data_IF_516804382974
#
_entry.id   IF_516804382974
#
_cell.length_a   1.000
_cell.length_b   1.000
_cell.length_c   1.000
_cell.angle_alpha   90.00
_cell.angle_beta   90.00
_cell.angle_gamma   90.00
#
_symmetry.space_group_name_H-M   'P 1'
#
loop_
_entity.id
_entity.type
_entity.pdbx_description
1 polymer ?
#
# COMPACT_ATOMS: atom_id res chain seq x y z
N UNK A 1 20.51 27.18 3.68
CA UNK A 1 21.31 25.91 3.53
C UNK A 1 19.92 25.15 2.43
N UNK A 2 20.15 25.81 0.75
CA UNK A 2 19.40 25.43 0.28
C UNK A 2 19.38 23.66 -0.24
N UNK A 3 18.30 23.67 0.29
CA UNK A 3 18.04 21.72 0.44
C UNK A 3 17.41 21.65 -1.13
N UNK A 4 18.03 21.25 -1.94
CA UNK A 4 17.90 20.25 -3.63
C UNK A 4 16.86 19.51 -2.74
N UNK A 5 15.51 20.34 -3.43
CA UNK A 5 14.43 19.43 -3.27
C UNK A 5 14.56 18.68 -4.46
N UNK A 6 14.62 17.56 -4.64
CA UNK A 6 14.53 16.37 -5.12
C UNK A 6 13.17 15.61 -5.04
N UNK A 7 12.46 15.97 -6.35
CA UNK A 7 11.01 16.24 -6.53
C UNK A 7 10.93 14.24 -6.37
N UNK A 8 9.97 14.62 -4.93
CA UNK A 8 9.74 13.35 -4.40
C UNK A 8 9.33 12.26 -5.72
N UNK A 9 9.75 11.33 -6.32
CA UNK A 9 9.07 10.23 -7.28
C UNK A 9 8.02 9.48 -6.24
N UNK A 10 6.85 9.82 -6.97
CA UNK A 10 5.56 8.83 -6.30
C UNK A 10 5.79 7.57 -6.95
N UNK A 11 6.35 6.52 -5.55
CA UNK A 11 6.36 5.19 -5.98
C UNK A 11 5.09 4.31 -5.96
N UNK A 12 4.08 5.32 -6.46
CA UNK A 12 2.76 3.90 -6.25
C UNK A 12 2.45 4.74 -7.88
N UNK A 13 3.23 5.31 -9.07
CA UNK A 13 3.03 5.22 -10.18
C UNK A 13 3.38 4.23 -10.65
N UNK A 14 2.96 3.20 -11.56
CA UNK A 14 2.49 2.44 -12.45
C UNK A 14 4.26 2.56 -13.88
N UNK A 15 5.05 1.78 -13.51
CA UNK A 15 6.48 2.07 -14.17
C UNK A 15 6.49 0.71 -15.41
N UNK A 16 6.98 1.80 -16.39
CA UNK A 16 7.36 0.45 -17.49
C UNK A 16 8.86 0.82 -18.03
N UNK A 17 9.43 -0.80 -17.72
CA UNK A 17 10.74 -0.75 -17.61
C UNK A 17 10.69 -1.91 -19.05
N UNK A 18 11.59 -0.61 -20.23
CA UNK A 18 12.35 -1.51 -21.56
C UNK A 18 13.88 -1.62 -21.14
N UNK A 19 14.28 -2.62 -21.73
CA UNK A 19 15.29 -3.03 -21.57
C UNK A 19 15.71 -2.93 -23.35
N UNK A 20 16.84 -1.65 -23.39
CA UNK A 20 17.04 -0.72 -24.76
C UNK A 20 18.41 -1.54 -25.55
N UNK A 21 19.46 -1.84 -24.42
CA UNK A 21 20.62 -1.92 -24.47
C UNK A 21 21.33 -2.95 -23.87
N UNK A 22 22.94 -3.32 -23.86
CA UNK A 22 23.53 -4.45 -22.62
C UNK A 22 25.15 -3.57 -23.75
N UNK A 23 25.96 -3.32 -22.00
CA UNK A 23 26.76 -2.67 -22.20
C UNK A 23 27.99 -4.20 -21.99
N UNK A 24 29.38 -4.21 -22.64
CA UNK A 24 30.38 -5.39 -22.20
C UNK A 24 31.35 -4.60 -21.49
N UNK A 25 31.38 -5.02 -19.96
CA UNK A 25 32.58 -4.87 -19.07
C UNK A 25 33.44 -6.42 -19.21
N UNK A 26 34.59 -6.32 -19.08
CA UNK A 26 35.50 -6.91 -18.78
C UNK A 26 35.18 -8.66 -17.87
N UNK A 27 34.37 -8.31 -16.35
CA UNK A 27 34.20 -9.14 -15.84
C UNK A 27 32.30 -10.07 -16.37
N UNK A 28 31.61 -9.16 -16.78
CA UNK A 28 30.33 -9.23 -16.92
C UNK A 28 29.60 -8.55 -17.89
N UNK A 29 28.57 -8.71 -18.30
CA UNK A 29 27.62 -8.01 -19.19
C UNK A 29 26.06 -7.12 -18.12
N UNK A 30 26.35 -6.09 -18.65
CA UNK A 30 24.96 -5.03 -18.02
C UNK A 30 23.90 -4.73 -18.95
N UNK A 31 22.89 -4.74 -18.20
CA UNK A 31 21.57 -4.48 -19.08
C UNK A 31 21.52 -3.35 -18.69
N UNK A 32 21.01 -2.35 -19.85
CA UNK A 32 20.31 -0.98 -20.06
C UNK A 32 19.13 -0.83 -20.40
N UNK A 33 18.40 -0.19 -18.52
CA UNK A 33 16.93 -0.53 -18.50
C UNK A 33 16.60 1.01 -18.95
N UNK A 34 15.74 1.13 -19.36
CA UNK A 34 14.94 2.49 -19.62
C UNK A 34 13.70 2.26 -18.89
N UNK A 35 13.29 3.43 -17.44
CA UNK A 35 12.38 3.55 -16.97
C UNK A 35 11.55 4.37 -16.94
N UNK A 36 10.17 4.28 -17.07
CA UNK A 36 9.36 5.45 -17.46
C UNK A 36 8.04 5.11 -16.56
N UNK A 37 7.28 6.53 -16.12
CA UNK A 37 5.93 6.25 -16.06
C UNK A 37 5.22 6.11 -16.71
N UNK A 38 3.75 5.16 -16.18
CA UNK A 38 2.46 4.83 -17.12
C UNK A 38 2.14 5.79 -17.57
N UNK A 39 1.77 6.48 -16.47
CA UNK A 39 0.96 7.74 -16.00
C UNK A 39 1.46 8.96 -17.20
N UNK A 40 2.98 8.71 -18.06
CA UNK A 40 3.54 9.82 -18.49
C UNK A 40 3.72 10.97 -17.42
N UNK A 41 3.61 10.99 -16.40
CA UNK A 41 4.47 11.85 -15.38
C UNK A 41 5.65 11.38 -15.02
N UNK A 42 6.64 12.66 -15.23
CA UNK A 42 7.91 12.76 -14.62
C UNK A 42 8.82 12.56 -15.46
N UNK A 43 9.81 12.37 -15.48
CA UNK A 43 10.94 12.37 -16.32
C UNK A 43 11.17 10.56 -16.30
N UNK A 44 11.38 9.84 -17.35
CA UNK A 44 11.96 8.90 -17.53
C UNK A 44 13.96 8.92 -17.50
N UNK A 45 14.26 7.66 -16.67
CA UNK A 45 15.33 7.59 -16.69
C UNK A 45 16.59 6.19 -16.64
N UNK A 46 17.64 5.60 -16.54
CA UNK A 46 18.03 4.54 -17.27
C UNK A 46 18.95 4.25 -16.15
N UNK A 47 19.19 2.54 -15.79
CA UNK A 47 20.07 2.09 -14.53
C UNK A 47 20.37 0.81 -15.80
N UNK A 48 21.45 1.01 -15.12
CA UNK A 48 22.48 0.04 -15.70
C UNK A 48 22.69 -1.55 -14.16
N UNK A 49 22.41 -2.68 -14.67
CA UNK A 49 21.89 -3.83 -14.19
C UNK A 49 22.69 -4.97 -14.80
N UNK A 50 23.69 -5.87 -13.83
CA UNK A 50 23.68 -7.36 -14.11
C UNK A 50 23.22 -8.56 -13.75
N UNK A 51 23.26 -9.25 -14.56
CA UNK A 51 22.31 -10.75 -14.55
C UNK A 51 22.36 -11.27 -13.10
N UNK A 52 23.61 -10.85 -12.08
CA UNK A 52 23.25 -11.19 -10.40
C UNK A 52 22.50 -10.63 -9.80
N UNK A 53 22.30 -9.02 -10.39
CA UNK A 53 21.20 -8.61 -9.50
C UNK A 53 19.42 -8.30 -9.66
N UNK A 54 19.44 -9.06 -11.14
CA UNK A 54 18.29 -9.59 -11.62
C UNK A 54 17.85 -10.92 -10.83
N UNK A 55 18.93 -11.93 -10.33
CA UNK A 55 18.63 -13.10 -9.97
C UNK A 55 18.43 -12.74 -8.60
N UNK A 56 19.16 -11.91 -8.27
CA UNK A 56 19.08 -11.00 -6.33
C UNK A 56 17.93 -10.77 -6.24
N UNK A 57 17.16 -10.14 -7.10
CA UNK A 57 16.07 -9.30 -6.99
C UNK A 57 14.77 -10.43 -7.09
N UNK A 58 15.04 -11.66 -8.21
CA UNK A 58 14.10 -12.52 -8.28
C UNK A 58 13.86 -13.43 -7.18
N UNK A 59 14.60 -13.94 -6.58
CA UNK A 59 14.82 -14.88 -5.14
C UNK A 59 13.87 -13.71 -3.70
N UNK A 60 14.45 -12.46 -4.10
CA UNK A 60 13.35 -11.99 -2.99
C UNK A 60 12.00 -11.69 -3.35
N UNK A 61 11.99 -11.51 -4.80
CA UNK A 61 10.09 -11.39 -5.13
C UNK A 61 10.10 -12.80 -5.46
N UNK A 62 10.50 -13.85 -5.07
CA UNK A 62 9.71 -15.01 -5.43
C UNK A 62 9.12 -15.90 -3.75
N UNK A 63 9.54 -14.80 -2.79
CA UNK A 63 8.98 -15.18 -1.44
C UNK A 63 7.52 -14.55 -1.31
N UNK A 64 7.38 -13.92 -2.53
CA UNK A 64 5.89 -12.87 -2.38
C UNK A 64 4.84 -14.24 -3.10
N UNK A 65 5.51 -15.76 -3.72
CA UNK A 65 4.63 -16.33 -4.56
C UNK A 65 4.22 -15.96 -6.03
N UNK A 66 4.53 -15.02 -6.05
CA UNK A 66 4.68 -14.20 -7.80
C UNK A 66 5.52 -15.28 -8.56
N UNK A 67 4.63 -16.15 -9.40
CA UNK A 67 5.24 -17.03 -10.06
C UNK A 67 5.87 -16.95 -11.34
N UNK A 68 6.72 -15.97 -11.33
CA UNK A 68 7.33 -14.93 -12.21
C UNK A 68 8.55 -15.74 -12.71
N UNK A 69 8.79 -16.14 -14.63
CA UNK A 69 9.26 -16.86 -15.05
C UNK A 69 10.91 -15.90 -15.04
N UNK A 70 11.67 -16.84 -14.77
CA UNK A 70 13.25 -16.18 -15.17
C UNK A 70 14.12 -16.99 -15.73
N UNK A 71 15.35 -16.14 -16.36
CA UNK A 71 15.94 -16.78 -17.01
C UNK A 71 17.28 -17.66 -15.99
N UNK A 72 17.14 -19.19 -16.63
CA UNK A 72 18.52 -19.90 -16.24
C UNK A 72 20.00 -19.07 -16.00
N UNK A 73 20.65 -19.64 -15.46
CA UNK A 73 22.31 -19.15 -15.00
C UNK A 73 22.66 -20.08 -16.01
N UNK A 74 23.70 -19.62 -17.18
CA UNK A 74 24.54 -20.00 -18.33
C UNK A 74 25.85 -19.59 -17.94
N UNK A 75 26.50 -20.77 -17.29
CA UNK A 75 28.25 -21.20 -17.40
C UNK A 75 29.30 -21.10 -18.40
N UNK A 76 28.88 -21.36 -19.43
CA UNK A 76 29.83 -21.43 -20.51
C UNK A 76 29.13 -20.49 -21.91
N UNK A 77 30.08 -19.71 -22.57
CA UNK A 77 29.68 -19.20 -23.48
C UNK A 77 28.49 -18.24 -22.97
N UNK A 78 28.46 -17.61 -21.72
CA UNK A 78 27.25 -16.43 -21.25
C UNK A 78 27.67 -15.34 -21.62
N UNK A 79 28.62 -14.82 -22.74
CA UNK A 79 28.89 -13.90 -22.83
C UNK A 79 29.03 -13.31 -24.54
N UNK A 80 28.16 -14.84 -25.10
CA UNK A 80 28.08 -14.83 -26.81
C UNK A 80 26.75 -13.96 -27.27
N UNK A 81 27.26 -13.15 -27.81
CA UNK A 81 26.32 -11.97 -28.55
C UNK A 81 24.81 -12.67 -28.47
N UNK A 82 24.29 -13.67 -29.03
CA UNK A 82 23.58 -14.74 -29.34
C UNK A 82 22.60 -15.04 -28.25
N UNK A 83 23.38 -15.09 -26.95
CA UNK A 83 22.88 -15.12 -25.45
C UNK A 83 22.29 -14.53 -25.00
N UNK A 84 23.18 -13.29 -24.91
CA UNK A 84 23.03 -12.08 -24.00
C UNK A 84 21.64 -11.70 -24.76
N UNK A 85 21.24 -11.86 -26.15
CA UNK A 85 19.81 -10.92 -26.84
C UNK A 85 19.26 -12.35 -25.59
N UNK A 86 19.04 -13.56 -26.29
CA UNK A 86 18.18 -14.21 -26.09
C UNK A 86 17.84 -13.91 -24.27
N UNK A 87 18.57 -14.09 -23.08
CA UNK A 87 18.53 -13.57 -22.19
C UNK A 87 17.94 -12.04 -21.46
N UNK A 88 18.40 -11.35 -22.45
CA UNK A 88 17.50 -9.81 -22.31
C UNK A 88 16.00 -9.98 -22.79
N UNK A 89 15.38 -10.51 -23.89
CA UNK A 89 14.17 -10.99 -23.89
C UNK A 89 13.63 -11.61 -22.40
N UNK A 90 14.22 -12.14 -22.03
CA UNK A 90 13.41 -13.17 -21.11
C UNK A 90 13.69 -12.40 -19.54
N UNK A 91 14.44 -11.65 -19.97
CA UNK A 91 14.51 -10.41 -18.57
C UNK A 91 13.68 -9.51 -19.33
N UNK A 92 13.39 -9.13 -20.25
CA UNK A 92 12.09 -8.13 -20.51
C UNK A 92 10.56 -8.82 -20.01
N UNK A 93 10.60 -9.88 -20.15
CA UNK A 93 9.20 -10.37 -19.91
C UNK A 93 8.86 -10.62 -18.68
N UNK A 94 10.30 -10.79 -17.22
CA UNK A 94 10.20 -10.84 -15.75
C UNK A 94 10.30 -9.50 -15.76
N UNK A 95 10.79 -8.15 -16.09
CA UNK A 95 10.58 -7.03 -15.63
C UNK A 95 9.37 -6.56 -16.51
N UNK A 96 8.23 -7.04 -16.80
CA UNK A 96 6.84 -6.95 -17.17
C UNK A 96 5.95 -7.25 -16.62
N UNK A 97 6.26 -8.76 -16.05
CA UNK A 97 5.31 -9.29 -15.44
C UNK A 97 5.51 -8.80 -13.56
N UNK A 98 6.78 -8.22 -13.62
CA UNK A 98 6.94 -7.18 -12.11
C UNK A 98 5.93 -6.13 -12.05
N UNK A 99 6.13 -5.33 -13.54
CA UNK A 99 5.44 -4.29 -13.86
C UNK A 99 3.73 -4.39 -13.75
N UNK A 100 2.98 -5.53 -13.44
CA UNK A 100 1.82 -5.53 -13.55
C UNK A 100 1.48 -5.32 -12.48
N UNK A 101 1.69 -5.57 -11.30
CA UNK A 101 1.49 -5.88 -10.03
C UNK A 101 1.81 -4.89 -9.21
N UNK A 102 0.98 -3.91 -8.72
CA UNK A 102 1.58 -2.52 -8.33
C UNK A 102 2.33 -2.62 -6.81
N UNK A 103 1.40 -3.95 -6.30
CA UNK A 103 2.33 -4.39 -4.75
C UNK A 103 4.16 -4.98 -5.03
N UNK A 104 4.44 -5.46 -6.36
CA UNK A 104 5.21 -5.81 -6.91
C UNK A 104 6.50 -4.80 -7.84
N UNK A 105 5.55 -3.63 -8.29
CA UNK A 105 6.90 -2.83 -9.00
C UNK A 105 6.81 -1.85 -7.84
N UNK A 106 5.95 -1.41 -6.42
CA UNK A 106 6.20 -0.34 -5.23
C UNK A 106 7.15 -1.25 -4.52
N UNK A 107 7.16 -2.43 -4.06
CA UNK A 107 8.06 -2.81 -2.80
C UNK A 107 9.49 -2.31 -2.87
N UNK A 108 9.94 -2.47 -1.80
CA UNK A 108 11.12 -1.79 -1.36
C UNK A 108 12.36 -2.14 -2.01
N UNK A 109 12.27 -3.41 -2.58
CA UNK A 109 12.97 -4.69 -3.05
C UNK A 109 13.32 -4.18 -4.54
N UNK A 110 12.19 -3.96 -5.24
CA UNK A 110 11.86 -3.39 -6.57
C UNK A 110 11.93 -2.30 -6.74
N UNK A 111 11.43 -1.03 -6.02
CA UNK A 111 11.97 -0.07 -6.01
C UNK A 111 13.12 0.17 -5.99
N UNK A 112 13.94 -0.03 -5.31
CA UNK A 112 15.31 0.15 -5.13
C UNK A 112 16.49 -0.17 -6.31
N UNK A 113 15.75 -1.49 -6.78
CA UNK A 113 16.30 -2.18 -7.58
C UNK A 113 15.87 -1.72 -9.15
N UNK A 114 14.89 -0.37 -9.32
CA UNK A 114 14.43 0.49 -10.09
C UNK A 114 15.08 1.76 -10.42
N UNK A 115 15.83 1.97 -8.58
CA UNK A 115 16.00 3.34 -8.27
C UNK A 115 15.22 4.58 -8.15
N UNK A 116 13.66 4.01 -8.09
CA UNK A 116 12.79 4.90 -8.20
C UNK A 116 12.17 4.87 -6.81
N UNK A 117 13.04 4.88 -5.55
CA UNK A 117 13.18 5.50 -4.32
C UNK A 117 14.46 5.29 -3.65
N UNK A 118 14.56 6.37 -3.23
CA UNK A 118 15.94 6.92 -2.56
C UNK A 118 16.24 6.80 -1.00
N UNK A 119 15.71 6.95 -0.29
CA UNK A 119 15.85 6.91 1.02
C UNK A 119 15.91 5.30 2.19
N UNK A 120 16.89 5.47 2.57
CA UNK A 120 17.76 4.47 2.82
C UNK A 120 17.39 4.31 4.56
N UNK A 121 17.20 2.77 4.83
CA UNK A 121 16.44 2.50 6.25
C UNK A 121 17.34 3.16 7.32
N UNK A 122 18.67 3.52 7.00
CA UNK A 122 19.02 4.18 7.99
C UNK A 122 18.78 5.69 8.08
N UNK A 123 18.43 6.01 6.94
CA UNK A 123 17.99 7.65 7.25
C UNK A 123 16.87 7.59 8.02
N UNK A 124 15.90 6.96 7.48
CA UNK A 124 14.80 6.50 8.41
C UNK A 124 15.15 6.43 9.47
N UNK A 125 16.07 5.38 10.24
CA UNK A 125 16.15 5.24 11.55
C UNK A 125 16.81 6.22 12.12
N UNK A 126 18.04 7.19 12.00
CA UNK A 126 18.42 8.11 12.92
C UNK A 126 16.97 9.21 12.66
N UNK A 127 16.50 9.66 11.88
CA UNK A 127 15.44 10.40 11.98
C UNK A 127 14.56 9.53 13.29
N UNK A 128 13.84 9.08 13.30
CA UNK A 128 12.71 8.40 14.47
C UNK A 128 13.81 8.45 15.59
N UNK A 129 15.67 8.02 16.10
CA UNK A 129 16.20 8.10 16.78
C UNK A 129 16.38 9.98 17.51
N UNK A 130 16.41 10.57 16.48
CA UNK A 130 16.38 12.64 16.89
C UNK A 130 14.83 12.84 17.21
N UNK A 131 13.35 12.29 16.43
CA UNK A 131 12.13 12.86 17.20
C UNK A 131 11.92 12.52 18.29
N UNK A 132 13.07 10.95 19.29
CA UNK A 132 12.52 10.36 20.31
C UNK A 132 13.64 11.41 21.13
N UNK A 133 14.35 12.12 20.86
CA UNK A 133 15.56 12.64 22.04
C UNK A 133 14.78 12.88 23.21
N UNK A 134 13.65 13.63 23.00
CA UNK A 134 13.19 14.54 24.11
C UNK A 134 11.74 13.67 24.47
N UNK A 135 11.94 12.61 24.20
CA UNK A 135 10.67 11.80 24.72
C UNK A 135 11.07 10.62 25.88
N UNK A 136 11.56 10.83 26.69
CA UNK A 136 12.76 9.63 27.59
C UNK A 136 11.14 8.91 28.22
N UNK A 137 10.24 9.12 28.67
CA UNK A 137 9.12 8.06 28.74
C UNK A 137 9.07 6.90 27.77
N UNK A 138 9.11 7.09 26.60
CA UNK A 138 9.18 5.97 25.34
C UNK A 138 10.61 5.51 25.12
N UNK A 139 10.34 3.98 25.82
CA UNK A 139 11.57 3.01 25.48
C UNK A 139 11.48 2.25 24.16
N UNK A 140 12.45 3.15 22.50
CA UNK A 140 13.08 2.27 21.65
C UNK A 140 13.08 0.50 21.85
N UNK A 141 12.50 -0.64 21.40
CA UNK A 141 12.71 -2.25 21.88
C UNK A 141 13.04 -2.31 20.43
N UNK A 142 12.43 -2.97 19.81
CA UNK A 142 12.92 -3.66 18.22
C UNK A 142 12.33 -3.08 16.85
N UNK A 143 12.84 -2.96 15.90
CA UNK A 143 12.00 -2.42 14.75
C UNK A 143 11.68 -3.67 14.44
N UNK A 144 10.53 -3.23 13.99
CA UNK A 144 9.59 -4.51 12.86
C UNK A 144 9.50 -4.14 11.15
N UNK A 145 11.49 -4.55 10.90
CA UNK A 145 11.55 -4.24 9.75
C UNK A 145 10.17 -4.71 8.71
N UNK A 146 10.01 -5.66 8.96
CA UNK A 146 8.50 -6.38 7.83
C UNK A 146 7.01 -6.38 8.33
N UNK A 147 6.86 -5.76 9.61
CA UNK A 147 5.44 -5.76 9.83
C UNK A 147 4.83 -4.86 9.18
N UNK A 148 4.26 -5.22 8.07
CA UNK A 148 3.46 -4.27 6.90
C UNK A 148 4.69 -3.71 6.26
N UNK A 149 4.26 -3.03 4.81
CA UNK A 149 4.93 -2.49 4.29
C UNK A 149 4.36 -1.30 3.56
N UNK A 150 4.91 -0.02 3.34
CA UNK A 150 5.20 1.06 2.49
C UNK A 150 6.06 1.86 2.29
N UNK A 151 6.64 2.56 1.57
CA UNK A 151 8.25 3.44 1.29
C UNK A 151 8.04 4.34 2.14
N UNK A 152 9.48 4.37 2.64
CA UNK A 152 9.40 5.88 3.71
C UNK A 152 8.33 5.07 5.05
N UNK A 153 7.48 4.11 5.28
CA UNK A 153 7.31 3.60 6.53
C UNK A 153 7.57 2.59 7.43
N UNK A 154 8.18 3.18 8.84
CA UNK A 154 8.68 2.11 9.70
C UNK A 154 8.08 1.88 10.86
N UNK A 155 7.70 0.73 11.47
CA UNK A 155 7.63 -0.10 12.40
C UNK A 155 8.33 0.01 13.83
N UNK A 156 8.36 0.25 15.40
CA UNK A 156 9.34 -0.32 16.10
C UNK A 156 7.84 -0.64 17.31
N UNK A 157 8.55 -1.59 18.12
CA UNK A 157 8.00 -2.06 19.61
C UNK A 157 8.96 -1.19 20.23
N UNK A 158 7.79 -0.51 21.44
CA UNK A 158 7.87 0.51 22.16
C UNK A 158 8.16 0.11 23.39
N UNK A 159 8.53 0.82 24.93
CA UNK A 159 7.30 0.32 25.88
C UNK A 159 7.26 2.00 26.56
N UNK A 160 6.12 2.06 27.62
CA UNK A 160 6.45 2.87 28.21
C UNK A 160 5.59 2.27 29.62
N UNK A 161 6.39 2.63 30.76
CA UNK A 161 6.27 1.67 31.56
C UNK A 161 6.34 -0.16 31.04
N UNK A 162 4.79 -0.55 31.55
CA UNK A 162 4.74 -2.03 31.41
C UNK A 162 4.32 -2.25 30.22
N UNK A 163 3.42 -1.16 29.90
CA UNK A 163 2.92 -1.40 28.17
C UNK A 163 4.26 -1.22 27.23
N UNK A 164 3.18 -2.12 26.15
CA UNK A 164 4.04 -2.59 24.66
C UNK A 164 3.57 -1.91 23.69
N UNK A 165 3.88 -1.28 22.93
CA UNK A 165 3.25 0.04 21.61
C UNK A 165 3.96 -0.52 20.55
N UNK A 166 3.30 0.05 19.72
CA UNK A 166 3.65 0.03 18.18
C UNK A 166 3.90 1.65 18.30
N UNK A 167 5.60 2.09 17.43
CA UNK A 167 5.51 3.38 17.12
C UNK A 167 5.82 2.80 15.53
N UNK A 168 5.06 4.03 15.10
CA UNK A 168 5.04 3.95 13.22
C UNK A 168 5.62 5.32 12.80
N UNK A 169 6.59 5.37 12.03
CA UNK A 169 6.65 6.39 11.81
C UNK A 169 6.95 6.42 10.03
N UNK A 170 6.08 7.94 9.56
CA UNK A 170 5.87 7.74 8.11
C UNK A 170 6.86 9.15 7.19
N UNK A 171 7.76 8.96 6.39
CA UNK A 171 8.25 10.38 5.49
C UNK A 171 6.87 11.01 4.99
N UNK A 172 7.05 12.60 4.54
CA UNK A 172 6.18 13.01 4.01
C UNK A 172 6.30 12.59 2.21
N UNK A 173 5.60 12.43 1.58
CA UNK A 173 4.94 11.45 0.42
C UNK A 173 5.24 13.56 -0.58
N UNK A 174 5.01 13.38 -1.80
CA UNK A 174 4.69 14.07 -2.89
C UNK A 174 3.70 15.28 -2.40
N UNK A 175 2.79 15.07 -1.73
CA UNK A 175 1.59 15.51 -1.20
C UNK A 175 1.53 16.18 -0.05
N UNK A 176 2.47 16.32 0.00
CA UNK A 176 2.82 17.07 1.67
C UNK A 176 2.27 18.26 1.78
N UNK A 177 1.43 18.80 2.95
CA UNK A 177 0.86 20.24 2.47
C UNK A 177 0.92 20.73 4.02
N UNK A 178 1.42 21.68 4.64
CA UNK A 178 1.32 22.90 5.98
C UNK A 178 2.19 22.72 6.04
N UNK A 179 2.46 23.31 7.20
CA UNK A 179 3.86 23.38 8.10
C UNK A 179 4.05 22.42 9.51
N UNK A 180 4.54 21.71 9.99
CA UNK A 180 4.95 21.47 11.41
C UNK A 180 3.98 21.27 12.06
N UNK A 181 3.46 22.81 12.41
CA UNK A 181 2.70 23.54 13.75
C UNK A 181 1.37 23.53 13.10
N UNK A 182 0.66 23.67 11.90
CA UNK A 182 -0.29 23.60 11.40
C UNK A 182 -1.08 21.77 11.70
N UNK A 183 0.16 20.73 11.08
CA UNK A 183 0.12 19.63 11.18
C UNK A 183 -0.24 19.30 12.76
N UNK A 184 0.25 19.75 13.70
CA UNK A 184 0.18 19.04 14.86
C UNK A 184 -1.51 19.59 15.55
N UNK A 185 -1.34 20.68 15.06
CA UNK A 185 -2.88 21.09 15.18
C UNK A 185 -4.06 20.52 14.54
N UNK A 186 -3.70 19.64 13.58
CA UNK A 186 -4.57 18.83 12.87
C UNK A 186 -4.79 17.34 13.55
N UNK A 187 -3.79 16.98 13.80
CA UNK A 187 -3.33 16.00 14.58
C UNK A 187 -3.94 16.04 15.84
N UNK A 188 -3.86 17.38 16.44
CA UNK A 188 -4.76 17.56 17.78
C UNK A 188 -6.36 17.12 17.58
N UNK A 189 -6.58 17.23 16.35
CA UNK A 189 -8.13 17.96 16.17
C UNK A 189 -8.69 16.27 15.60
N UNK A 190 -7.76 15.22 15.54
CA UNK A 190 -7.96 14.07 15.11
C UNK A 190 -8.61 13.54 16.38
N UNK A 191 -7.66 13.49 17.66
CA UNK A 191 -7.73 12.90 18.87
C UNK A 191 -9.22 13.53 19.32
N UNK A 192 -9.67 14.61 18.83
CA UNK A 192 -11.31 14.72 19.16
C UNK A 192 -12.49 14.33 18.81
N UNK A 193 -12.09 13.54 17.61
CA UNK A 193 -13.04 12.94 16.82
C UNK A 193 -13.81 11.65 17.54
N UNK A 194 -15.08 11.79 18.00
CA UNK A 194 -15.67 10.99 18.55
C UNK A 194 -16.48 10.32 17.45
N UNK A 195 -15.80 8.63 17.52
CA UNK A 195 -16.10 8.06 16.29
C UNK A 195 -15.78 6.36 16.86
N UNK A 196 -16.71 5.45 17.17
CA UNK A 196 -16.02 4.43 17.36
C UNK A 196 -15.07 3.18 17.12
N UNK A 197 -15.49 3.63 15.54
CA UNK A 197 -14.81 2.92 14.60
C UNK A 197 -13.83 3.82 14.23
N UNK A 198 -12.93 4.68 14.31
CA UNK A 198 -12.01 5.25 14.23
C UNK A 198 -11.14 4.48 15.71
N UNK A 199 -9.87 4.01 15.51
CA UNK A 199 -8.73 4.01 16.72
C UNK A 199 -7.66 5.28 16.34
N UNK A 200 -8.10 5.84 17.55
CA UNK A 200 -6.91 6.71 17.66
C UNK A 200 -5.81 6.60 18.37
N UNK A 201 -4.45 7.13 17.83
CA UNK A 201 -3.65 6.91 18.05
C UNK A 201 -3.08 7.53 19.74
N UNK A 202 -2.55 6.50 20.84
CA UNK A 202 -2.01 7.28 21.82
C UNK A 202 -1.42 8.39 21.71
N UNK A 203 -0.34 8.79 20.83
CA UNK A 203 -0.17 10.08 20.95
C UNK A 203 0.64 9.73 19.29
N UNK A 204 0.74 11.37 18.88
CA UNK A 204 1.36 11.62 17.64
C UNK A 204 2.01 13.04 17.35
N UNK A 205 2.67 13.56 16.77
CA UNK A 205 3.74 14.48 16.11
C UNK A 205 4.03 14.61 15.05
N UNK A 206 3.58 15.63 14.24
CA UNK A 206 4.94 16.16 13.30
C UNK A 206 6.15 16.83 13.27
N UNK A 207 6.91 16.33 12.36
CA UNK A 207 8.13 16.79 12.40
C UNK A 207 8.54 17.46 11.29
N UNK A 208 9.86 17.71 11.26
CA UNK A 208 10.12 18.62 9.87
C UNK A 208 10.34 17.30 8.38
N UNK A 209 10.43 16.12 8.88
CA UNK A 209 10.71 15.06 8.24
C UNK A 209 9.76 13.86 7.97
N UNK A 210 8.68 14.08 9.03
CA UNK A 210 7.83 13.18 8.37
C UNK A 210 6.63 13.47 9.77
N UNK A 211 5.64 11.92 9.99
CA UNK A 211 4.82 12.16 10.96
C UNK A 211 5.18 11.09 11.62
N UNK A 212 5.09 10.46 13.27
CA UNK A 212 5.53 9.93 13.79
C UNK A 212 3.92 9.72 14.92
N UNK A 213 3.53 8.38 14.94
CA UNK A 213 2.26 7.81 15.75
C UNK A 213 3.05 6.92 16.44
N UNK A 214 2.24 6.81 17.79
CA UNK A 214 2.11 5.84 18.65
C UNK A 214 0.59 5.23 18.71
N UNK A 215 0.57 3.90 18.35
CA UNK A 215 -0.73 2.75 19.03
C UNK A 215 -0.74 1.58 19.64
N UNK A 216 -1.72 0.95 20.34
CA UNK A 216 -1.82 0.04 20.95
C UNK A 216 -1.12 -1.10 19.72
N UNK A 217 -0.60 -2.25 20.38
CA UNK A 217 -0.27 -3.45 19.71
C UNK A 217 -1.53 -4.40 19.16
N UNK A 218 -1.91 -4.68 18.23
CA UNK A 218 -3.05 -6.20 18.12
C UNK A 218 -2.63 -6.86 17.69
N UNK A 219 -2.92 -7.92 18.79
CA UNK A 219 -2.55 -9.40 19.29
C UNK A 219 -3.00 -10.19 18.50
N UNK A 220 -4.33 -10.06 17.92
CA UNK A 220 -4.73 -10.97 16.84
C UNK A 220 -4.77 -9.89 15.62
N UNK A 221 -3.86 -9.06 16.04
CA UNK A 221 -3.57 -8.44 13.88
C UNK A 221 -4.36 -7.57 13.28
N UNK A 222 -4.32 -7.64 11.85
CA UNK A 222 -5.47 -6.22 11.68
C UNK A 222 -6.44 -7.39 10.41
N UNK A 223 -7.75 -7.30 10.19
CA UNK A 223 -8.31 -7.58 9.05
C UNK A 223 -7.68 -8.70 8.24
N UNK A 224 -6.60 -8.15 7.29
CA UNK A 224 -5.86 -9.02 7.00
C UNK A 224 -5.23 -9.77 7.23
N UNK A 225 -4.65 -9.92 8.35
CA UNK A 225 -3.65 -10.89 9.10
C UNK A 225 -4.78 -12.55 9.58
N UNK A 226 -6.34 -11.65 9.65
CA UNK A 226 -7.07 -12.75 10.01
C UNK A 226 -7.55 -13.36 8.43
N UNK A 227 -7.63 -12.53 7.60
CA UNK A 227 -8.05 -13.15 6.27
C UNK A 227 -6.99 -14.56 5.80
N UNK A 228 -5.50 -13.87 6.00
CA UNK A 228 -4.44 -15.14 5.48
C UNK A 228 -3.81 -16.26 6.95
N UNK A 229 -4.74 -15.90 8.35
CA UNK A 229 -4.71 -16.78 9.71
C UNK A 229 -2.82 -16.61 9.49
N UNK A 230 -2.37 -15.40 9.31
CA UNK A 230 -1.05 -15.06 9.90
C UNK A 230 -1.29 -14.36 11.13
N UNK A 231 0.63 -14.40 11.68
CA UNK A 231 0.88 -13.73 12.70
C UNK A 231 0.70 -12.23 12.21
N UNK A 232 0.67 -11.11 12.71
CA UNK A 232 1.06 -9.90 12.69
C UNK A 232 2.85 -9.29 12.38
N UNK A 233 3.46 -9.91 13.47
CA UNK A 233 4.75 -10.33 13.30
C UNK A 233 5.32 -10.59 12.37
N UNK A 234 5.09 -11.38 11.68
CA UNK A 234 5.74 -12.24 10.28
C UNK A 234 6.25 -11.55 9.10
N UNK A 235 6.99 -11.98 7.88
CA UNK A 235 7.60 -11.11 7.02
C UNK A 235 5.89 -10.58 6.28
N UNK A 236 5.92 -9.13 5.95
CA UNK A 236 4.67 -9.26 4.91
C UNK A 236 4.93 -9.79 3.85
N UNK A 237 5.66 -9.87 3.17
CA UNK A 237 5.82 -10.61 1.80
C UNK A 237 5.89 -12.47 1.97
N UNK A 238 5.81 -12.72 2.89
CA UNK A 238 5.88 -14.36 3.53
C UNK A 238 4.22 -14.61 3.65
N UNK A 239 3.85 -13.73 4.66
CA UNK A 239 2.46 -14.24 5.11
C UNK A 239 1.63 -13.65 4.33
N UNK A 240 1.32 -12.48 3.20
CA UNK A 240 0.68 -12.57 2.20
C UNK A 240 0.96 -12.57 0.71
N UNK A 241 1.58 -14.31 0.75
CA UNK A 241 1.98 -14.54 -0.80
C UNK A 241 1.08 -14.58 -1.84
N UNK A 242 0.78 -14.03 -2.89
CA UNK A 242 -0.15 -13.87 -3.85
C UNK A 242 -0.95 -15.82 -3.89
N UNK A 243 -0.25 -16.40 -3.82
CA UNK A 243 -0.69 -17.60 -4.01
C UNK A 243 -0.72 -18.58 -2.99
N UNK A 244 -1.10 -17.62 -1.78
CA UNK A 244 -1.65 -18.32 -0.21
C UNK A 244 -2.90 -18.49 -0.32
N UNK A 245 -3.78 -19.51 0.35
CA UNK A 245 -5.05 -19.43 0.38
C UNK A 245 -5.75 -18.32 1.71
N UNK A 246 -6.57 -17.98 1.43
CA UNK A 246 -7.34 -17.06 2.31
C UNK A 246 -8.40 -17.73 2.72
N UNK A 247 -9.10 -17.01 3.94
CA UNK A 247 -10.34 -17.52 4.91
C UNK A 247 -11.05 -17.12 3.90
N UNK A 248 -12.41 -17.35 4.35
CA UNK A 248 -13.73 -16.95 3.83
C UNK A 248 -14.25 -16.08 5.17
N UNK A 249 -15.17 -14.82 5.17
CA UNK A 249 -15.52 -13.88 6.31
C UNK A 249 -17.02 -14.77 5.87
N UNK A 250 -17.63 -14.56 7.29
CA UNK A 250 -19.20 -15.08 7.27
C UNK A 250 -19.98 -13.69 6.41
N UNK A 251 -21.09 -13.79 5.30
CA UNK A 251 -21.82 -12.86 4.88
C UNK A 251 -22.06 -11.65 5.78
N UNK A 252 -22.66 -12.36 6.86
CA UNK A 252 -22.73 -11.58 8.10
C UNK A 252 -22.22 -10.63 8.27
N UNK A 253 -20.55 -10.87 8.55
CA UNK A 253 -19.24 -10.01 9.09
C UNK A 253 -18.77 -9.28 8.15
N UNK A 254 -19.17 -9.48 7.02
CA UNK A 254 -18.33 -8.97 5.74
C UNK A 254 -19.43 -7.74 5.70
N UNK A 255 -21.22 -8.02 5.65
CA UNK A 255 -21.85 -7.33 5.76
C UNK A 255 -21.33 -5.99 6.96
N UNK A 256 -21.35 -6.54 8.39
CA UNK A 256 -21.15 -5.68 9.34
C UNK A 256 -19.49 -4.93 9.43
N UNK A 257 -18.84 -5.36 8.57
CA UNK A 257 -17.54 -4.49 8.84
C UNK A 257 -17.67 -3.37 7.34
N UNK A 258 -18.46 -4.06 6.64
CA UNK A 258 -18.97 -3.16 5.64
C UNK A 258 -19.55 -1.98 6.06
N UNK A 259 -20.58 -2.02 7.14
CA UNK A 259 -21.33 -1.04 7.77
C UNK A 259 -20.36 0.18 8.26
N UNK A 260 -19.71 -0.24 9.22
CA UNK A 260 -19.41 0.58 10.13
C UNK A 260 -18.18 1.48 9.65
N UNK A 261 -17.07 0.81 8.32
CA UNK A 261 -16.14 1.23 7.45
C UNK A 261 -16.92 2.60 6.67
N UNK A 262 -18.42 2.07 6.08
CA UNK A 262 -19.06 2.90 5.75
C UNK A 262 -19.65 4.34 6.56
N UNK A 263 -20.38 3.69 7.92
CA UNK A 263 -20.15 5.37 8.70
C UNK A 263 -19.21 6.16 9.11
N UNK A 264 -17.57 5.17 9.21
CA UNK A 264 -16.92 6.21 9.21
C UNK A 264 -16.24 6.85 8.25
N UNK A 265 -16.48 6.51 6.89
CA UNK A 265 -16.19 7.24 5.60
C UNK A 265 -17.56 8.51 5.64
N UNK A 266 -18.44 8.05 6.07
CA UNK A 266 -18.98 9.24 5.63
C UNK A 266 -19.16 10.38 6.99
N UNK A 267 -18.56 10.19 8.15
CA UNK A 267 -17.70 10.98 8.60
C UNK A 267 -16.80 11.87 8.07
N UNK A 268 -15.69 11.05 7.68
CA UNK A 268 -14.64 11.64 7.56
C UNK A 268 -14.81 12.33 6.01
N UNK A 269 -15.89 12.38 4.91
CA UNK A 269 -16.14 12.94 4.08
C UNK A 269 -16.74 14.09 4.66
N UNK A 270 -17.87 14.12 5.37
CA UNK A 270 -18.30 15.82 5.98
C UNK A 270 -17.06 16.66 6.85
N UNK A 271 -16.40 15.89 7.37
CA UNK A 271 -15.03 16.51 7.68
C UNK A 271 -14.17 16.95 6.69
N UNK A 272 -14.00 16.82 5.46
CA UNK A 272 -13.05 16.87 4.34
C UNK A 272 -11.72 16.17 4.60
N UNK A 273 -11.61 14.89 5.61
CA UNK A 273 -10.38 14.17 5.69
C UNK A 273 -9.88 13.22 5.10
N UNK A 274 -9.02 13.03 3.92
CA UNK A 274 -8.79 12.11 2.93
C UNK A 274 -8.29 10.61 3.09
N UNK A 275 -8.96 10.07 4.15
CA UNK A 275 -8.17 8.79 4.69
C UNK A 275 -8.73 7.75 3.13
N UNK A 276 -7.83 7.77 2.44
CA UNK A 276 -8.00 6.55 0.91
C UNK A 276 -6.79 5.40 1.22
N UNK A 277 -6.89 5.22 2.14
CA UNK A 277 -5.41 3.80 2.83
C UNK A 277 -6.58 2.76 3.10
N UNK A 278 -7.76 2.92 2.72
CA UNK A 278 -9.19 2.21 3.42
C UNK A 278 -8.73 0.37 2.75
N UNK A 279 -8.17 -0.29 3.66
CA UNK A 279 -7.80 -1.34 3.12
C UNK A 279 -7.77 -2.66 4.17
N UNK A 280 -8.24 -3.87 4.10
CA UNK A 280 -8.05 -4.89 5.41
C UNK A 280 -6.52 -4.44 6.40
N UNK A 281 -5.48 -4.09 6.26
CA UNK A 281 -3.99 -4.18 6.61
C UNK A 281 -4.53 -2.88 7.49
N UNK A 282 -5.84 -2.23 7.21
CA UNK A 282 -5.94 -0.53 8.10
C UNK A 282 -6.85 -1.04 8.56
N UNK A 283 -7.41 -1.77 8.91
CA UNK A 283 -8.97 -2.33 9.86
C UNK A 283 -8.24 -3.33 10.62
N UNK A 284 -8.91 -3.06 12.30
CA UNK A 284 -8.72 -4.22 13.17
C UNK A 284 -10.10 -4.65 13.44
N UNK A 285 -10.22 -5.37 14.11
CA UNK A 285 -11.05 -5.70 15.10
C UNK A 285 -11.14 -6.29 16.79
N UNK A 286 -11.88 -5.22 17.69
CA UNK A 286 -11.70 -5.33 19.15
C UNK A 286 -13.15 -5.31 19.30
N UNK A 287 -13.10 -4.71 20.80
CA UNK A 287 -14.72 -4.92 21.71
C UNK A 287 -15.56 -3.85 21.27
N UNK A 288 -15.51 -2.69 20.10
CA UNK A 288 -16.16 -1.94 19.67
C UNK A 288 -16.47 -1.98 18.10
N UNK A 289 -15.51 -3.33 18.08
CA UNK A 289 -16.35 -3.75 16.25
C UNK A 289 -14.93 -3.23 15.64
N UNK A 290 -15.03 -2.69 14.43
CA UNK A 290 -14.54 -2.73 13.30
C UNK A 290 -14.08 -1.42 13.08
N UNK A 291 -12.57 -0.97 13.76
CA UNK A 291 -11.89 0.27 13.50
C UNK A 291 -11.30 0.07 12.45
N UNK A 292 -11.10 1.66 12.06
CA UNK A 292 -9.86 2.18 11.04
C UNK A 292 -8.57 2.46 11.86
N UNK A 293 -7.36 2.08 11.33
CA UNK A 293 -6.17 2.74 12.42
C UNK A 293 -5.45 3.79 11.33
N UNK A 294 -4.29 4.22 12.04
CA UNK A 294 -3.07 4.83 11.15
C UNK A 294 -3.88 6.06 10.70
N UNK A 295 -5.00 7.31 10.84
CA UNK A 295 -5.58 8.22 10.72
C UNK A 295 -4.71 9.17 10.50
N UNK A 296 -3.63 9.16 11.43
CA UNK A 296 -2.33 10.30 11.05
C UNK A 296 -1.84 10.42 9.78
N UNK A 297 -1.82 9.18 9.08
CA UNK A 297 -0.59 8.94 7.91
C UNK A 297 -1.52 9.72 6.77
N UNK A 298 -2.72 10.46 6.93
CA UNK A 298 -3.29 11.13 6.00
C UNK A 298 -2.60 12.71 5.93
N UNK A 299 -1.89 13.03 7.00
CA UNK A 299 -1.30 14.24 6.87
C UNK A 299 -0.01 14.29 6.01
N UNK A 300 0.49 13.06 6.15
CA UNK A 300 2.13 12.79 5.85
C UNK A 300 2.16 13.21 3.72
N UNK A 301 1.34 13.17 3.55
CA UNK A 301 1.04 13.78 2.07
C UNK A 301 1.28 12.20 1.16
N UNK A 302 1.76 10.97 1.56
CA UNK A 302 2.19 9.99 1.13
C UNK A 302 0.49 9.18 0.22
N UNK A 303 1.29 9.19 -1.10
CA UNK A 303 -0.15 8.83 -2.25
C UNK A 303 -0.59 6.92 -1.44
N UNK A 304 -1.94 7.05 -2.23
CA UNK A 304 -2.21 5.58 -1.61
C UNK A 304 -2.15 4.80 -2.95
N UNK A 305 -1.69 3.73 -2.77
CA UNK A 305 -1.72 2.53 -4.06
C UNK A 305 -2.64 2.84 -4.58
N UNK A 306 -4.02 2.92 -4.56
CA UNK A 306 -5.01 3.30 -5.06
C UNK A 306 -4.96 4.07 -6.63
N UNK A 307 -4.44 5.11 -6.11
CA UNK A 307 -3.80 6.35 -7.24
C UNK A 307 -4.30 6.24 -8.36
N UNK A 308 -3.49 5.39 -9.19
CA UNK A 308 -3.25 5.13 -10.53
C UNK A 308 -4.79 4.52 -10.79
N UNK A 309 -5.50 3.48 -10.60
CA UNK A 309 -6.61 3.38 -10.46
C UNK A 309 -8.04 4.38 -10.91
N UNK A 310 -7.60 5.49 -10.01
CA UNK A 310 -8.73 6.73 -9.84
C UNK A 310 -7.42 7.47 -10.68
N UNK A 311 -6.76 7.73 -11.13
CA UNK A 311 -6.46 8.64 -12.10
C UNK A 311 -6.79 8.31 -13.63
N UNK A 312 -6.85 6.67 -14.04
CA UNK A 312 -7.43 6.21 -15.18
C UNK A 312 -9.46 6.36 -15.24
N UNK A 313 -9.76 6.50 -13.90
CA UNK A 313 -11.20 6.47 -14.01
C UNK A 313 -12.20 8.03 -13.69
N UNK A 314 -12.80 7.82 -14.96
CA UNK A 314 -13.62 9.16 -15.63
C UNK A 314 -14.84 9.64 -14.26
N UNK A 315 -15.04 8.44 -13.62
CA UNK A 315 -16.18 8.40 -12.58
C UNK A 315 -16.00 9.31 -11.30
N UNK A 316 -14.53 9.68 -10.77
CA UNK A 316 -13.97 9.67 -9.75
C UNK A 316 -13.43 11.10 -10.05
N UNK A 317 -14.74 12.27 -9.25
CA UNK A 317 -14.22 13.50 -9.58
C UNK A 317 -14.34 14.19 -8.32
N UNK A 318 -14.57 13.07 -7.02
CA UNK A 318 -15.50 14.09 -5.58
C UNK A 318 -14.55 13.63 -4.88
N UNK A 319 -14.07 13.50 -3.29
CA UNK A 319 -13.36 13.01 -2.13
C UNK A 319 -14.80 11.50 -2.15
N UNK A 320 -16.13 12.07 -2.04
CA UNK A 320 -16.77 10.78 -2.12
C UNK A 320 -16.87 9.90 -2.69
N UNK A 321 -16.74 10.19 -4.16
CA UNK A 321 -16.44 9.04 -5.20
C UNK A 321 -14.67 8.58 -5.00
N UNK A 322 -14.04 8.96 -4.45
CA UNK A 322 -12.57 7.98 -3.73
C UNK A 322 -13.04 7.35 -2.90
N UNK A 323 -13.90 7.39 -2.01
CA UNK A 323 -14.02 6.90 -0.72
C UNK A 323 -14.77 5.64 -1.05
N UNK A 324 -15.99 6.06 -2.24
CA UNK A 324 -16.43 4.64 -2.26
C UNK A 324 -16.09 3.77 -3.73
N UNK A 325 -15.22 4.52 -4.40
CA UNK A 325 -13.87 3.37 -4.78
C UNK A 325 -12.99 2.55 -4.05
N UNK A 326 -12.75 3.22 -3.03
CA UNK A 326 -11.39 2.32 -1.87
C UNK A 326 -12.36 1.61 -0.85
N UNK A 327 -13.51 1.90 -0.91
CA UNK A 327 -14.73 0.57 -0.27
C UNK A 327 -14.87 -0.01 -0.73
N UNK A 328 -15.26 -0.05 -2.54
CA UNK A 328 -15.58 -1.45 -3.17
C UNK A 328 -13.62 -2.23 -3.56
N UNK A 329 -12.55 -1.55 -3.50
CA UNK A 329 -12.00 -2.04 -3.55
C UNK A 329 -11.12 -2.89 -2.32
N UNK A 330 -11.36 -2.31 -0.95
CA UNK A 330 -11.51 -3.22 0.32
C UNK A 330 -12.70 -4.53 0.41
N UNK A 331 -13.73 -3.98 0.02
CA UNK A 331 -14.75 -5.14 -0.35
C UNK A 331 -14.17 -6.85 -1.38
N UNK A 332 -14.00 -5.73 -2.18
CA UNK A 332 -12.90 -6.93 -3.10
C UNK A 332 -11.90 -7.96 -2.59
N UNK A 333 -11.08 -7.15 -1.72
CA UNK A 333 -9.96 -7.71 -1.04
C UNK A 333 -11.00 -8.72 -0.15
N UNK A 334 -11.64 -8.47 0.74
CA UNK A 334 -12.44 -9.68 1.84
C UNK A 334 -12.75 -10.36 1.42
N UNK A 335 -13.54 -10.39 -0.31
CA UNK A 335 -13.97 -11.25 -0.90
C UNK A 335 -12.58 -12.56 -1.81
N UNK A 336 -11.30 -12.11 -1.90
CA UNK A 336 -10.95 -12.60 -3.03
C UNK A 336 -9.16 -12.72 -2.30
N UNK A 337 -8.88 -11.81 -1.51
CA UNK A 337 -7.42 -11.74 -0.89
C UNK A 337 -6.70 -10.63 -1.70
N UNK A 338 -7.24 -10.58 -3.32
CA UNK A 338 -6.50 -9.22 -4.12
C UNK A 338 -6.38 -7.98 -3.34
N UNK A 339 -5.30 -7.49 -2.86
CA UNK A 339 -5.03 -6.17 -2.48
C UNK A 339 -5.14 -5.03 -3.29
N UNK A 340 -5.87 -5.28 -4.69
CA UNK A 340 -5.69 -3.94 -5.37
C UNK A 340 -6.75 -4.76 -6.41
N UNK A 341 -7.56 -3.83 -6.65
CA UNK A 341 -8.47 -4.19 -7.97
C UNK A 341 -8.00 -3.97 -9.15
N UNK A 342 -8.11 -5.01 -10.25
CA UNK A 342 -7.19 -5.33 -11.51
C UNK A 342 -8.26 -4.24 -12.79
N UNK A 343 -7.98 -3.24 -12.91
CA UNK A 343 -9.27 -2.15 -13.45
C UNK A 343 -9.08 -2.81 -15.11
N UNK A 344 -7.69 -3.24 -15.28
CA UNK A 344 -7.95 -3.80 -17.05
C UNK A 344 -8.47 -4.79 -17.42
N UNK A 345 -8.82 -5.64 -16.55
CA UNK A 345 -9.57 -6.73 -16.05
C UNK A 345 -10.65 -6.98 -15.59
N UNK A 346 -11.05 -5.75 -15.25
CA UNK A 346 -12.27 -5.52 -13.95
C UNK A 346 -13.39 -6.78 -14.09
N UNK A 347 -14.00 -7.12 -15.93
CA UNK A 347 -15.03 -7.82 -15.95
C UNK A 347 -14.59 -9.31 -15.61
N UNK A 348 -13.40 -9.64 -15.91
CA UNK A 348 -13.00 -11.13 -15.38
C UNK A 348 -12.33 -11.14 -13.55
N UNK A 349 -11.77 -10.43 -13.23
CA UNK A 349 -11.89 -10.22 -11.80
C UNK A 349 -13.11 -10.10 -10.65
N UNK A 350 -14.69 -9.87 -11.32
CA UNK A 350 -16.08 -9.88 -11.26
C UNK A 350 -16.05 -11.63 -10.81
N UNK A 351 -15.54 -12.22 -11.87
CA UNK A 351 -16.12 -13.61 -12.15
C UNK A 351 -16.09 -14.28 -10.71
N UNK A 352 -15.04 -14.29 -9.63
CA UNK A 352 -14.47 -15.04 -8.67
C UNK A 352 -15.55 -14.39 -7.31
N UNK A 353 -16.05 -13.01 -7.68
CA UNK A 353 -16.89 -12.26 -6.45
C UNK A 353 -18.45 -13.38 -6.18
N UNK A 354 -18.59 -13.48 -5.26
CA UNK A 354 -19.90 -14.10 -4.43
C UNK A 354 -21.06 -13.07 -5.36
N UNK A 355 -22.21 -13.77 -5.78
CA UNK A 355 -23.20 -12.87 -6.32
C UNK A 355 -23.81 -11.84 -5.76
N UNK A 356 -23.78 -11.62 -4.49
CA UNK A 356 -24.90 -11.23 -3.51
C UNK A 356 -24.09 -9.93 -3.56
N UNK A 357 -22.84 -9.61 -4.03
CA UNK A 357 -22.10 -8.37 -3.53
C UNK A 357 -21.87 -7.98 -5.35
N UNK A 358 -21.80 -8.45 -6.49
CA UNK A 358 -21.76 -8.22 -8.11
C UNK A 358 -22.41 -7.19 -8.25
N UNK A 359 -24.03 -6.92 -7.70
CA UNK A 359 -24.60 -5.40 -8.44
C UNK A 359 -23.98 -4.00 -7.68
N UNK A 360 -23.36 -4.17 -6.18
CA UNK A 360 -22.44 -2.80 -5.99
C UNK A 360 -21.15 -2.89 -7.19
N UNK A 361 -20.29 -4.12 -6.82
CA UNK A 361 -18.47 -4.03 -7.34
C UNK A 361 -19.10 -3.54 -8.66
N UNK A 362 -19.99 -4.28 -9.56
CA UNK A 362 -20.20 -3.17 -10.51
C UNK A 362 -20.80 -2.15 -10.85
N UNK A 363 -21.43 -1.31 -10.46
CA UNK A 363 -21.91 -0.22 -10.18
C UNK A 363 -20.47 1.01 -9.84
N UNK A 364 -19.99 0.19 -9.00
CA UNK A 364 -18.88 0.88 -8.49
C UNK A 364 -17.35 0.87 -9.85
N UNK A 365 -17.20 -0.21 -10.25
CA UNK A 365 -15.91 -0.80 -11.24
C UNK A 365 -16.24 -0.77 -12.65
N UNK A 366 -17.46 -0.75 -13.06
CA UNK A 366 -18.02 -1.04 -14.67
C UNK A 366 -19.46 0.16 -14.66
N UNK A 367 -18.69 1.17 -14.04
CA UNK A 367 -19.91 2.62 -13.71
C UNK A 367 -20.28 2.71 -15.30
N UNK A 368 -21.17 2.25 -16.27
CA UNK A 368 -21.55 2.82 -17.58
C UNK A 368 -21.75 4.23 -17.44
N UNK A 369 -22.54 4.65 -16.26
CA UNK A 369 -22.54 5.98 -16.12
C UNK A 369 -21.45 6.66 -15.54
N UNK A 370 -20.36 7.78 -15.55
CA UNK A 370 -19.90 8.75 -15.01
C UNK A 370 -19.90 8.94 -14.06
N UNK A 371 -21.24 8.55 -13.16
CA UNK A 371 -21.15 8.74 -12.09
C UNK A 371 -21.19 7.30 -10.70
N UNK A 372 -20.63 7.39 -9.86
CA UNK A 372 -20.22 6.42 -8.40
C UNK A 372 -21.63 6.87 -7.80
N UNK A 373 -22.05 5.56 -6.97
CA UNK A 373 -23.20 5.58 -6.28
C UNK A 373 -22.58 6.60 -4.98
N UNK A 374 -23.54 6.99 -4.37
CA UNK A 374 -23.25 7.66 -3.29
C UNK A 374 -22.76 6.79 -1.80
N UNK A 375 -22.16 7.19 -0.50
CA UNK A 375 -22.21 6.67 0.25
C UNK A 375 -23.14 6.88 0.98
N UNK A 376 -24.26 7.48 1.14
CA UNK A 376 -25.26 7.39 1.80
C UNK A 376 -26.32 5.90 0.91
N UNK A 377 -26.36 6.40 -0.19
CA UNK A 377 -26.67 5.24 -0.76
C UNK A 377 -26.55 3.86 -0.94
N UNK A 378 -25.10 3.37 -0.49
CA UNK A 378 -24.78 2.00 -0.49
C UNK A 378 -25.00 1.97 1.01
N UNK A 379 -25.28 2.26 2.05
CA UNK A 379 -25.30 2.04 3.12
C UNK A 379 -26.90 1.87 3.18
N UNK A 380 -27.69 2.55 2.14
CA UNK A 380 -29.64 2.24 2.41
C UNK A 380 -30.00 1.38 1.19
N UNK A 381 -29.47 1.27 0.18
CA UNK A 381 -29.42 0.33 -0.97
C UNK A 381 -30.47 -1.16 -0.26
N UNK A 382 -31.36 -1.33 -1.15
CA UNK A 382 -32.41 -2.65 -0.83
C UNK A 382 -32.12 -3.83 -1.48
N UNK A 383 -31.46 -3.19 -3.42
CA UNK A 383 -31.04 -4.65 -3.83
C UNK A 383 -29.68 -5.01 -3.18
N UNK A 384 -28.65 -4.24 -2.53
CA UNK A 384 -28.00 -4.42 -1.54
C UNK A 384 -28.22 -4.94 -0.09
N UNK A 385 -28.41 -6.41 0.24
CA UNK A 385 -28.88 -6.53 1.12
C UNK A 385 -27.81 -6.29 2.35
N UNK A 386 -27.93 -4.99 2.62
CA UNK A 386 -26.61 -5.13 3.32
C UNK A 386 -27.00 -4.60 4.93
N UNK A 387 -27.81 -3.78 5.33
CA UNK A 387 -27.81 -3.72 7.09
C UNK A 387 -29.03 -3.44 6.97
N UNK A 388 -30.08 -3.76 6.37
CA UNK A 388 -31.80 -3.81 7.31
C UNK A 388 -31.99 -4.46 8.48
N UNK A 389 -31.41 -5.60 8.86
CA UNK A 389 -31.59 -6.44 9.73
C UNK A 389 -30.66 -6.30 10.86
N UNK A 390 -29.21 -5.11 10.20
CA UNK A 390 -28.33 -5.58 11.03
C UNK A 390 -28.83 -4.05 12.97
N UNK A 391 -29.39 -4.68 13.35
CA UNK A 391 -29.78 -3.26 14.34
C UNK A 391 -28.64 -3.03 14.78
N UNK A 392 -28.46 -1.61 15.44
CA UNK A 392 -27.63 -0.77 15.83
C UNK A 392 -26.67 -1.32 17.26
#
# INVERSE_FOLDING_TARGET
MHGSTTVAVDVTHPVKCTLIDWIRLPDHVEYVIEVNSQLGIGKSWRIQRRYAQFRKLNSQVEKFGAGLRFPPKKFIGNAKEAFIKQRMLALQEFLDALCLHPILYACPTVANFLESFTETYIGLHEWILLSFRDKRQWIIRQQRKHCGWRSGKVHYEIRCGSLKLMLSGVRYGPDRFGTVASLNSALEFFRTLHCPHLNESVTSWATDGGIIYIRPIFKEGTLRDRLYKSNWKDDFFTKYRMDSPICSFETYDIRLICRQLLETLTLLNAISVPYLDVHAGNVVITECGCELIDLDQVLTGQPSFRRPSMLCSQAINTLEDMFVFTFGELLFELLTGFFTFPMHSASEALTIVPPIFLPLLNSIFLAEVRCLPRLQEIINSRQVIFFRDLKP
#
